data_IF_741956483148
#
_entry.id   IF_741956483148
#
_cell.length_a   1.000
_cell.length_b   1.000
_cell.length_c   1.000
_cell.angle_alpha   90.00
_cell.angle_beta   90.00
_cell.angle_gamma   90.00
#
_symmetry.space_group_name_H-M   'P 1'
#
loop_
_entity.id
_entity.type
_entity.pdbx_description
1 polymer ?
#
# COMPACT_ATOMS: atom_id res chain seq x y z
N UNK A 1 20.80 -10.65 31.00
CA UNK A 1 20.69 -9.64 29.61
C UNK A 1 21.50 -10.20 28.86
N UNK A 2 22.65 -10.76 28.94
CA UNK A 2 22.92 -11.23 27.62
C UNK A 2 22.51 -12.46 27.31
N UNK A 3 22.11 -13.27 27.90
CA UNK A 3 21.31 -14.66 27.93
C UNK A 3 20.11 -14.24 27.37
N UNK A 4 19.23 -13.28 26.90
CA UNK A 4 17.78 -12.90 27.02
C UNK A 4 18.05 -12.47 25.24
N UNK A 5 19.04 -11.30 25.55
CA UNK A 5 19.44 -10.65 23.99
C UNK A 5 20.11 -12.03 22.95
N UNK A 6 20.88 -12.87 23.05
CA UNK A 6 21.09 -14.24 22.58
C UNK A 6 19.81 -14.76 21.97
N UNK A 7 19.13 -15.35 22.89
CA UNK A 7 18.25 -16.07 22.68
C UNK A 7 17.34 -15.05 21.15
N UNK A 8 16.84 -14.35 21.82
CA UNK A 8 16.46 -12.90 20.74
C UNK A 8 16.42 -13.06 19.35
N UNK A 9 18.21 -13.01 19.55
CA UNK A 9 18.85 -12.72 18.23
C UNK A 9 18.86 -14.22 17.31
N UNK A 10 18.63 -15.23 18.25
CA UNK A 10 18.77 -16.62 17.32
C UNK A 10 17.43 -17.01 16.95
N UNK A 11 16.57 -16.54 17.77
CA UNK A 11 14.83 -16.35 17.29
C UNK A 11 14.82 -15.59 15.67
N UNK A 12 15.35 -14.14 15.88
CA UNK A 12 15.28 -13.16 14.36
C UNK A 12 16.06 -13.99 13.22
N UNK A 13 17.10 -14.54 13.54
CA UNK A 13 18.11 -15.25 12.44
C UNK A 13 17.04 -16.66 12.20
N UNK A 14 16.44 -17.18 12.95
CA UNK A 14 15.85 -18.28 12.66
C UNK A 14 14.78 -18.15 11.61
N UNK A 15 14.07 -17.09 12.23
CA UNK A 15 13.37 -16.62 11.55
C UNK A 15 13.77 -15.63 10.14
N UNK A 16 14.34 -15.57 9.81
CA UNK A 16 15.07 -15.05 8.53
C UNK A 16 15.45 -15.93 7.71
N UNK A 17 16.04 -16.90 7.88
CA UNK A 17 16.69 -18.06 7.20
C UNK A 17 15.44 -18.58 5.71
N UNK A 18 13.87 -18.52 6.23
CA UNK A 18 13.25 -18.10 5.19
C UNK A 18 12.44 -17.25 4.99
N UNK A 19 12.78 -16.07 4.06
CA UNK A 19 12.31 -14.95 3.86
C UNK A 19 10.61 -14.71 4.39
N UNK A 20 10.83 -13.87 5.38
CA UNK A 20 9.08 -14.18 5.91
C UNK A 20 8.14 -13.13 5.13
N UNK A 21 6.80 -13.30 5.19
CA UNK A 21 5.84 -12.60 4.60
C UNK A 21 6.14 -11.34 5.18
N UNK A 22 5.61 -10.01 4.43
CA UNK A 22 5.34 -8.85 5.25
C UNK A 22 4.18 -8.32 5.27
N UNK A 23 3.25 -8.58 6.06
CA UNK A 23 1.84 -7.67 6.33
C UNK A 23 2.22 -6.12 6.04
N UNK A 24 1.78 -5.81 5.40
CA UNK A 24 1.81 -4.39 5.70
C UNK A 24 0.39 -3.41 5.63
N UNK A 25 0.02 -2.99 6.86
CA UNK A 25 -1.14 -1.90 7.38
C UNK A 25 -1.40 -0.41 7.47
N UNK A 26 -2.09 0.30 7.48
CA UNK A 26 -2.28 1.63 7.56
C UNK A 26 -1.06 2.34 8.40
N UNK A 27 -1.02 1.24 9.61
CA UNK A 27 -0.17 2.20 10.68
C UNK A 27 1.45 2.25 10.27
N UNK A 28 1.72 1.38 9.09
CA UNK A 28 2.70 1.39 8.58
C UNK A 28 2.86 3.08 7.98
N UNK A 29 2.15 3.45 7.41
CA UNK A 29 2.37 4.54 6.57
C UNK A 29 2.11 6.00 7.06
N UNK A 30 0.71 5.73 8.17
CA UNK A 30 0.98 7.20 9.31
C UNK A 30 1.59 7.79 9.14
N UNK A 31 3.14 7.09 9.58
CA UNK A 31 4.06 8.10 10.34
C UNK A 31 4.88 9.43 8.57
N UNK A 32 4.22 8.93 7.63
CA UNK A 32 4.70 9.69 6.32
C UNK A 32 3.34 10.63 6.27
N UNK A 33 1.89 11.08 6.88
CA UNK A 33 1.27 11.56 7.16
C UNK A 33 -0.33 11.14 6.37
N UNK A 34 -0.11 9.90 6.17
CA UNK A 34 -1.45 9.32 5.39
C UNK A 34 -2.48 9.30 6.42
N UNK A 35 -3.68 9.41 6.17
CA UNK A 35 -4.78 9.24 6.93
C UNK A 35 -4.93 7.88 7.62
N UNK A 36 -4.77 7.69 8.56
CA UNK A 36 -5.48 6.78 9.63
C UNK A 36 -6.95 6.06 9.22
N UNK A 37 -7.11 4.90 9.49
CA UNK A 37 -8.44 4.45 9.21
C UNK A 37 -9.59 5.10 10.20
N UNK A 38 -8.89 5.44 11.03
CA UNK A 38 -9.52 7.01 12.02
C UNK A 38 -9.91 8.26 11.34
N UNK A 39 -8.79 8.90 11.03
CA UNK A 39 -8.80 10.04 10.06
C UNK A 39 -9.91 9.42 8.75
N UNK A 40 -9.66 8.61 8.18
CA UNK A 40 -10.89 8.16 7.22
C UNK A 40 -12.19 8.49 7.71
N UNK A 41 -12.44 7.79 8.47
CA UNK A 41 -13.62 7.58 9.15
C UNK A 41 -14.12 8.71 9.77
N UNK A 42 -13.47 9.65 9.98
CA UNK A 42 -14.01 11.29 10.61
C UNK A 42 -14.31 11.95 9.12
N UNK A 43 -13.38 11.70 7.98
CA UNK A 43 -13.73 12.59 6.81
C UNK A 43 -14.87 11.85 6.02
N UNK A 44 -15.39 10.80 6.48
CA UNK A 44 -16.66 10.28 5.67
C UNK A 44 -18.07 10.42 6.76
N UNK A 45 -17.70 10.76 8.03
CA UNK A 45 -18.87 11.26 8.42
C UNK A 45 -19.09 12.65 8.17
N UNK A 46 -18.36 13.25 8.22
CA UNK A 46 -18.21 15.05 7.52
C UNK A 46 -18.74 15.09 6.09
N UNK A 47 -18.94 13.89 4.95
CA UNK A 47 -19.38 14.06 3.84
C UNK A 47 -19.90 13.41 3.25
N UNK A 48 -20.39 12.16 3.80
CA UNK A 48 -21.82 11.33 3.71
C UNK A 48 -22.81 11.73 4.32
N UNK A 49 -23.76 12.18 4.43
CA UNK A 49 -24.94 12.08 5.08
C UNK A 49 -25.59 10.93 5.28
N UNK A 50 -25.60 9.99 5.14
CA UNK A 50 -26.14 8.42 5.52
C UNK A 50 -24.80 7.43 5.96
N UNK A 51 -23.93 8.18 6.44
CA UNK A 51 -22.34 7.51 6.73
C UNK A 51 -23.12 7.38 8.42
N UNK A 52 -22.76 6.43 9.10
CA UNK A 52 -23.08 6.16 10.37
C UNK A 52 -21.82 6.91 11.65
N UNK A 53 -22.38 8.03 11.92
CA UNK A 53 -21.55 8.96 13.05
C UNK A 53 -21.34 8.24 13.99
N UNK A 54 -22.07 6.67 14.86
CA UNK A 54 -21.29 6.52 15.62
C UNK A 54 -20.33 5.24 15.17
N UNK A 55 -20.31 4.52 14.14
CA UNK A 55 -19.51 3.79 13.80
C UNK A 55 -17.36 3.76 14.45
N UNK A 56 -17.52 3.23 14.77
CA UNK A 56 -16.25 2.48 15.23
C UNK A 56 -15.15 1.73 14.08
N UNK A 57 -15.55 0.75 13.78
CA UNK A 57 -14.99 -0.07 12.66
C UNK A 57 -15.48 0.36 11.41
N UNK A 58 -14.92 1.29 10.62
CA UNK A 58 -14.66 1.30 8.99
C UNK A 58 -14.62 0.86 8.04
N UNK A 59 -13.82 -0.66 8.42
CA UNK A 59 -13.98 -1.28 7.10
C UNK A 59 -15.21 -2.37 7.57
N UNK A 60 -15.80 -2.78 8.75
CA UNK A 60 -17.24 -3.54 9.24
C UNK A 60 -18.31 -2.49 7.80
N UNK A 61 -18.17 -1.22 8.40
CA UNK A 61 -18.87 -0.09 7.99
C UNK A 61 -19.14 -0.01 6.50
N UNK A 62 -18.21 0.04 6.01
CA UNK A 62 -18.05 0.00 4.28
C UNK A 62 -18.61 -1.19 3.75
N UNK A 63 -18.34 -2.64 4.35
CA UNK A 63 -19.25 -3.70 3.81
C UNK A 63 -20.61 -3.19 3.83
N UNK A 64 -21.37 -2.89 4.60
CA UNK A 64 -23.01 -2.93 4.59
C UNK A 64 -23.60 -2.24 3.40
N UNK A 65 -25.00 -3.44 2.95
CA UNK A 65 -25.23 -2.72 2.06
C UNK A 65 -25.90 -1.20 1.47
N UNK A 66 -25.95 -0.73 2.51
CA UNK A 66 -26.37 0.56 2.45
C UNK A 66 -25.81 1.52 1.81
N UNK A 67 -24.41 1.33 1.68
CA UNK A 67 -23.68 2.03 0.79
C UNK A 67 -23.28 2.03 -0.52
N UNK A 68 -23.52 0.87 -1.19
CA UNK A 68 -23.66 0.28 -2.23
C UNK A 68 -24.02 1.61 -3.49
N UNK A 69 -24.92 2.32 -3.25
CA UNK A 69 -25.36 3.80 -4.08
C UNK A 69 -24.04 4.71 -4.27
N UNK A 70 -23.66 4.85 -3.11
CA UNK A 70 -22.95 6.15 -2.48
C UNK A 70 -21.40 5.24 -2.67
N UNK A 71 -20.64 4.70 -2.83
CA UNK A 71 -19.78 3.72 -2.76
C UNK A 71 -18.87 4.35 -3.95
N UNK A 72 -19.29 5.00 -5.45
CA UNK A 72 -18.06 5.64 -5.65
C UNK A 72 -18.12 7.09 -5.38
N UNK A 73 -18.75 7.76 -4.63
CA UNK A 73 -18.39 9.03 -3.70
C UNK A 73 -17.49 8.47 -3.00
N UNK A 74 -17.92 7.64 -1.56
CA UNK A 74 -16.71 7.30 -0.66
C UNK A 74 -15.45 6.93 -1.22
N UNK A 75 -15.50 5.76 -2.15
CA UNK A 75 -14.26 5.81 -3.12
C UNK A 75 -13.48 7.18 -3.64
N UNK A 76 -14.16 8.16 -3.81
CA UNK A 76 -13.76 9.61 -4.58
C UNK A 76 -12.72 10.01 -3.11
N UNK A 77 -13.83 10.12 -2.12
CA UNK A 77 -13.59 11.29 -0.95
C UNK A 77 -12.03 10.33 -0.08
N UNK A 78 -12.06 8.93 -0.56
CA UNK A 78 -10.93 7.92 0.19
C UNK A 78 -9.57 8.29 -0.45
N UNK A 79 -9.89 8.05 -1.99
CA UNK A 79 -8.71 8.44 -3.15
C UNK A 79 -8.13 9.57 -2.93
N UNK A 80 -9.10 10.69 -2.78
CA UNK A 80 -8.76 12.35 -3.11
C UNK A 80 -7.56 12.33 -1.37
N UNK A 81 -8.09 12.03 -0.34
CA UNK A 81 -7.41 12.04 0.92
C UNK A 81 -6.09 10.86 0.96
N UNK A 82 -6.22 10.28 0.26
CA UNK A 82 -5.07 9.39 0.50
C UNK A 82 -3.67 10.01 -1.17
N UNK A 83 -4.72 10.26 -1.78
CA UNK A 83 -3.68 10.89 -3.24
C UNK A 83 -3.23 11.86 -2.46
N UNK A 84 -3.70 13.02 -2.07
CA UNK A 84 -2.66 14.30 -1.41
C UNK A 84 -1.34 14.03 -1.06
N UNK A 85 -1.53 13.24 -0.42
CA UNK A 85 -0.42 12.95 0.60
C UNK A 85 0.55 11.92 0.14
N UNK A 86 0.20 11.05 -0.29
CA UNK A 86 1.13 10.34 -1.54
C UNK A 86 1.63 10.75 -2.44
N UNK A 87 1.12 11.96 -2.94
CA UNK A 87 2.01 12.62 -3.89
C UNK A 87 3.19 13.89 -3.18
N UNK A 88 2.44 13.93 -2.04
CA UNK A 88 3.65 14.71 -0.91
C UNK A 88 4.79 14.24 -0.60
N UNK A 89 4.79 13.06 -0.32
CA UNK A 89 5.70 11.87 -0.17
C UNK A 89 6.54 12.00 -1.23
N UNK A 90 5.94 11.47 -2.57
CA UNK A 90 6.20 11.45 -3.81
C UNK A 90 7.96 12.63 -3.82
N UNK A 91 7.27 14.02 -3.70
CA UNK A 91 7.82 15.16 -3.81
C UNK A 91 8.81 15.26 -2.41
N UNK A 92 8.50 15.08 -1.65
CA UNK A 92 10.08 14.71 -0.50
C UNK A 92 10.70 14.17 -1.18
N UNK A 93 10.75 12.64 -1.95
CA UNK A 93 11.80 11.42 -2.38
C UNK A 93 12.59 12.35 -3.12
N UNK A 94 12.10 13.63 -3.97
CA UNK A 94 12.54 13.78 -5.26
C UNK A 94 13.20 15.11 -4.64
N UNK A 95 12.78 15.77 -3.95
CA UNK A 95 13.51 17.07 -3.38
C UNK A 95 14.70 17.02 -1.53
N UNK A 96 14.40 16.08 -0.93
CA UNK A 96 14.75 15.37 0.39
C UNK A 96 15.89 14.66 -0.12
N UNK A 97 17.16 14.90 0.43
CA UNK A 97 18.48 13.79 0.76
C UNK A 97 17.97 13.54 2.22
N UNK A 98 16.46 13.25 2.47
CA UNK A 98 16.00 12.64 3.97
C UNK A 98 16.46 10.99 4.09
N UNK A 99 16.62 10.78 5.06
CA UNK A 99 16.87 9.32 5.55
C UNK A 99 15.07 8.99 5.75
N UNK A 100 14.35 9.35 6.08
CA UNK A 100 12.75 9.74 6.19
C UNK A 100 12.33 8.29 5.76
N UNK A 101 12.65 7.82 4.38
CA UNK A 101 11.67 6.61 4.02
C UNK A 101 13.09 5.28 4.04
N UNK A 102 14.38 5.34 4.20
CA UNK A 102 15.47 4.80 4.24
C UNK A 102 14.82 3.26 5.04
N UNK A 103 13.67 3.42 5.91
CA UNK A 103 13.75 2.46 6.99
C UNK A 103 12.67 0.83 6.30
N UNK A 104 12.15 1.38 5.20
CA UNK A 104 11.84 1.01 4.20
C UNK A 104 12.42 0.07 3.45
N UNK A 105 13.78 0.93 2.86
CA UNK A 105 14.74 0.41 2.33
C UNK A 105 15.31 -0.55 3.05
N UNK A 106 15.61 -0.62 4.29
CA UNK A 106 16.45 -1.50 5.26
C UNK A 106 16.00 -2.70 5.06
N UNK A 107 14.42 -2.51 5.54
CA UNK A 107 13.31 -3.56 6.15
C UNK A 107 13.41 -4.70 4.80
N UNK A 108 13.30 -4.02 3.79
CA UNK A 108 13.30 -4.83 2.79
C UNK A 108 14.43 -5.69 2.13
N UNK A 109 15.54 -4.79 2.41
CA UNK A 109 16.83 -5.24 2.29
C UNK A 109 17.43 -6.26 2.82
N UNK A 110 16.96 -6.27 4.34
CA UNK A 110 17.06 -7.37 4.93
C UNK A 110 16.47 -8.25 4.99
N UNK A 111 14.84 -8.30 4.92
CA UNK A 111 14.00 -9.75 4.65
C UNK A 111 14.76 -10.20 3.49
N UNK A 112 15.01 -9.57 2.64
CA UNK A 112 15.97 -10.42 1.11
C UNK A 112 17.13 -10.52 1.32
N UNK A 113 17.67 -10.86 2.19
CA UNK A 113 19.25 -11.09 2.44
C UNK A 113 19.63 -12.60 1.93
N UNK A 114 18.33 -13.43 1.94
CA UNK A 114 18.68 -14.75 2.38
C UNK A 114 18.33 -14.90 1.14
N UNK A 115 18.62 -16.04 0.80
CA UNK A 115 18.40 -16.69 -1.19
C UNK A 115 17.33 -17.32 -1.16
N UNK A 116 16.02 -17.03 -1.81
CA UNK A 116 16.29 -16.39 -3.37
C UNK A 116 16.35 -14.74 -3.14
N UNK A 117 16.60 -14.08 -2.13
CA UNK A 117 16.46 -13.08 -2.51
C UNK A 117 14.28 -12.29 -3.02
N UNK A 118 13.58 -12.86 -1.93
CA UNK A 118 12.46 -12.55 -2.99
C UNK A 118 11.76 -11.99 -1.18
N UNK A 119 11.17 -10.80 -1.47
CA UNK A 119 10.35 -10.11 -0.21
C UNK A 119 9.19 -10.46 -0.81
N UNK A 120 7.94 -10.54 -0.30
CA UNK A 120 6.86 -10.78 -0.55
C UNK A 120 5.98 -9.42 0.45
N UNK A 121 5.28 -8.84 0.10
CA UNK A 121 4.83 -7.68 0.70
C UNK A 121 3.11 -7.70 0.05
N UNK A 122 2.34 -7.86 1.50
CA UNK A 122 1.00 -8.03 1.48
C UNK A 122 0.51 -6.74 1.82
N UNK A 123 -0.16 -5.94 1.28
CA UNK A 123 -0.93 -4.56 1.24
C UNK A 123 -2.57 -4.88 1.74
N UNK A 124 -3.40 -3.79 2.72
CA UNK A 124 -4.07 -3.56 2.37
C UNK A 124 -4.77 -1.60 2.29
N UNK A 125 -2.93 -1.24 2.10
CA UNK A 125 -3.01 0.30 1.52
C UNK A 125 -3.01 0.79 0.31
N UNK A 126 -4.27 1.42 0.04
CA UNK A 126 -4.13 2.65 -1.21
C UNK A 126 -2.84 2.99 -1.38
N UNK A 127 -1.59 3.44 -0.86
CA UNK A 127 -1.01 4.04 -1.36
C UNK A 127 0.45 3.39 -1.37
N UNK A 128 0.77 4.34 -2.62
CA UNK A 128 1.80 3.96 -3.36
C UNK A 128 3.23 4.53 -2.97
N UNK A 129 3.27 4.26 -0.95
CA UNK A 129 4.70 4.94 -0.69
C UNK A 129 6.11 3.76 -0.60
N UNK A 130 5.60 2.34 -0.91
CA UNK A 130 6.40 0.65 -0.98
C UNK A 130 6.44 1.68 -2.16
N UNK A 131 6.31 1.67 -3.30
CA UNK A 131 6.37 1.31 -4.59
C UNK A 131 7.09 2.87 -5.31
N UNK A 132 7.05 3.66 -4.66
CA UNK A 132 7.82 4.72 -4.75
C UNK A 132 9.08 4.81 -4.35
N UNK A 133 8.99 4.11 -3.04
CA UNK A 133 10.76 4.04 -1.87
C UNK A 133 11.41 3.25 -2.77
N UNK A 134 10.88 2.05 -3.17
CA UNK A 134 11.76 0.89 -3.90
C UNK A 134 12.13 1.49 -5.39
N UNK A 135 11.04 1.94 -6.04
CA UNK A 135 11.72 2.82 -7.02
C UNK A 135 12.37 3.76 -7.07
N UNK A 136 12.95 4.68 -6.10
CA UNK A 136 13.73 5.94 -5.69
C UNK A 136 14.70 4.88 -5.70
N UNK A 137 14.91 4.09 -5.39
CA UNK A 137 16.57 3.29 -4.18
C UNK A 137 17.16 2.14 -5.81
N UNK A 138 16.08 2.02 -7.24
CA UNK A 138 16.45 1.46 -8.04
C UNK A 138 16.06 -0.35 -7.45
N UNK A 139 15.24 -0.66 -6.38
CA UNK A 139 14.81 -2.06 -5.85
C UNK A 139 13.70 -2.78 -6.54
N UNK A 140 14.53 -3.62 -7.37
CA UNK A 140 13.52 -4.58 -8.48
C UNK A 140 11.85 -4.66 -7.63
N UNK A 141 10.62 -4.69 -8.10
CA UNK A 141 9.55 -4.76 -7.68
C UNK A 141 8.65 -5.28 -8.94
N UNK A 142 7.39 -5.53 -8.68
CA UNK A 142 6.24 -5.97 -9.49
C UNK A 142 5.50 -5.95 -8.64
N UNK A 143 3.87 -5.18 -8.63
CA UNK A 143 2.55 -4.93 -8.18
C UNK A 143 1.66 -5.67 -9.45
N UNK A 144 2.54 -6.32 -10.20
CA UNK A 144 1.30 -7.14 -11.35
C UNK A 144 1.39 -6.33 -12.40
N UNK A 145 1.54 -5.43 -12.73
CA UNK A 145 1.43 -4.28 -13.99
C UNK A 145 2.60 -4.15 -14.42
N UNK A 146 3.07 -4.53 -15.60
CA UNK A 146 4.18 -4.44 -17.11
C UNK A 146 4.01 -3.11 -18.05
N UNK A 147 4.52 -2.40 -18.23
CA UNK A 147 4.49 -1.86 -19.05
C UNK A 147 4.40 -0.21 -18.74
N UNK A 148 3.35 -0.20 -17.86
CA UNK A 148 2.38 0.94 -17.27
C UNK A 148 1.76 1.93 -18.25
N UNK A 149 1.20 2.65 -17.87
CA UNK A 149 -0.45 3.26 -18.34
C UNK A 149 -1.06 2.31 -19.31
N UNK A 150 -2.02 1.91 -18.88
CA UNK A 150 -3.15 1.59 -19.13
C UNK A 150 -3.12 -0.42 -19.40
N UNK A 151 -1.73 -0.50 -18.71
CA UNK A 151 -1.15 -1.78 -18.86
C UNK A 151 -2.58 -2.45 -17.80
N UNK A 152 -2.58 -4.04 -18.28
CA UNK A 152 -3.24 -4.97 -17.37
C UNK A 152 -3.05 -5.48 -16.68
N UNK A 153 -3.02 -5.88 -15.09
CA UNK A 153 -3.01 -7.04 -14.54
C UNK A 153 -2.93 -8.42 -14.41
N UNK A 154 -1.37 -8.42 -14.52
CA UNK A 154 -0.92 -9.83 -14.73
C UNK A 154 -0.31 -10.72 -13.45
N UNK A 155 -1.07 -11.52 -12.96
CA UNK A 155 -0.92 -12.39 -11.76
C UNK A 155 0.64 -13.37 -12.08
N UNK A 156 0.97 -13.71 -13.59
CA UNK A 156 2.12 -14.22 -14.11
C UNK A 156 4.09 -13.40 -13.54
N UNK A 157 3.85 -12.29 -13.27
CA UNK A 157 4.79 -11.47 -13.05
C UNK A 157 5.10 -10.97 -11.74
N UNK A 158 4.57 -11.88 -10.79
CA UNK A 158 4.57 -12.56 -9.30
C UNK A 158 6.32 -13.30 -9.58
N UNK A 159 7.11 -13.56 -9.04
CA UNK A 159 8.76 -14.12 -8.97
C UNK A 159 8.67 -14.71 -7.92
N UNK A 160 9.37 -15.91 -7.99
CA UNK A 160 10.06 -16.44 -6.77
C UNK A 160 11.49 -16.03 -6.76
N UNK A 161 12.27 -15.04 -7.22
CA UNK A 161 13.62 -14.89 -7.62
C UNK A 161 13.90 -13.52 -7.79
N UNK A 162 15.01 -12.94 -6.82
CA UNK A 162 15.45 -11.40 -6.87
C UNK A 162 14.47 -10.70 -6.93
N UNK A 163 13.57 -10.17 -6.16
CA UNK A 163 12.21 -9.15 -6.36
C UNK A 163 11.85 -9.11 -5.30
N UNK A 164 10.59 -7.89 -5.28
CA UNK A 164 9.81 -7.39 -4.14
C UNK A 164 8.74 -7.82 -4.80
N UNK A 165 7.77 -8.68 -4.28
CA UNK A 165 6.80 -9.03 -5.11
C UNK A 165 4.86 -8.08 -4.05
N UNK A 166 4.63 -7.14 -4.46
CA UNK A 166 3.55 -6.43 -3.74
C UNK A 166 2.35 -6.74 -3.94
N UNK A 167 1.57 -7.26 -3.25
CA UNK A 167 0.60 -7.66 -3.66
C UNK A 167 -0.58 -6.42 -2.63
N UNK A 168 -1.74 -6.22 -3.71
CA UNK A 168 -2.61 -5.05 -2.73
C UNK A 168 -3.65 -5.77 -3.14
N UNK A 169 -4.59 -6.06 -1.96
CA UNK A 169 -5.76 -7.12 -1.53
C UNK A 169 -6.72 -5.74 -2.00
N UNK A 170 -6.70 -4.66 -1.53
CA UNK A 170 -8.01 -3.36 -2.17
C UNK A 170 -7.31 -2.77 -2.78
N UNK A 171 -6.88 -3.02 -3.84
CA UNK A 171 -6.38 -1.99 -4.98
C UNK A 171 -5.82 -0.96 -4.30
N UNK A 172 -5.57 0.10 -5.34
CA UNK A 172 -4.27 1.05 -5.69
C UNK A 172 -5.35 2.44 -5.81
N UNK A 173 -4.29 3.57 -5.49
CA UNK A 173 -4.77 4.49 -5.89
C UNK A 173 -4.13 4.82 -7.43
N UNK A 174 -3.38 4.04 -8.32
CA UNK A 174 -3.28 3.84 -10.02
C UNK A 174 -3.68 3.00 -10.31
N UNK A 175 -4.56 2.08 -9.56
CA UNK A 175 -5.64 1.27 -10.38
C UNK A 175 -7.35 1.54 -11.10
N UNK A 176 -7.60 1.23 -11.90
CA UNK A 176 -8.99 1.73 -12.22
C UNK A 176 -9.53 0.56 -13.16
N UNK A 177 -10.98 0.55 -12.77
CA UNK A 177 -11.50 -0.27 -14.19
C UNK A 177 -11.95 0.57 -15.10
N UNK A 178 -11.59 -0.47 -16.57
CA UNK A 178 -11.84 0.07 -17.58
C UNK A 178 -12.38 -1.32 -18.59
N UNK A 179 -13.60 -0.93 -18.28
CA UNK A 179 -14.59 -2.56 -19.42
C UNK A 179 -14.88 -3.54 -18.45
N UNK A 180 -14.22 -3.37 -17.24
CA UNK A 180 -14.25 -5.09 -16.35
C UNK A 180 -13.07 -5.54 -16.67
N UNK A 181 -12.12 -4.68 -16.89
CA UNK A 181 -10.11 -5.21 -16.29
C UNK A 181 -10.02 -3.88 -15.46
N UNK A 182 -8.92 -4.66 -15.29
CA UNK A 182 -7.96 -3.55 -14.04
C UNK A 182 -7.15 -3.41 -14.63
N UNK A 183 -6.93 -1.84 -14.72
CA UNK A 183 -5.26 -1.12 -15.49
C UNK A 183 -4.91 -0.33 -14.84
N UNK A 184 -3.45 0.11 -15.26
CA UNK A 184 -2.78 1.03 -14.18
C UNK A 184 -2.80 2.57 -14.78
N UNK A 185 -2.87 3.78 -13.99
CA UNK A 185 -3.49 4.46 -14.36
C UNK A 185 -2.08 5.61 -13.39
N UNK A 186 -0.76 6.26 -13.98
CA UNK A 186 -0.33 7.07 -13.08
C UNK A 186 -1.33 8.26 -12.39
N UNK A 187 -1.44 8.86 -12.92
CA UNK A 187 -2.39 10.23 -13.12
C UNK A 187 -3.52 10.08 -13.66
N UNK A 188 -4.92 10.35 -12.10
CA UNK A 188 -5.76 10.34 -12.49
C UNK A 188 -6.81 11.29 -13.32
N UNK A 189 -7.78 10.48 -14.10
CA UNK A 189 -8.20 11.43 -15.46
C UNK A 189 -9.57 11.31 -14.73
N UNK A 190 -10.42 12.63 -14.75
CA UNK A 190 -12.01 12.59 -14.06
C UNK A 190 -13.20 11.80 -14.82
N UNK A 191 -12.64 11.08 -15.37
CA UNK A 191 -14.01 9.82 -15.81
C UNK A 191 -13.28 8.59 -15.45
N UNK A 192 -12.19 8.51 -14.73
CA UNK A 192 -11.53 7.15 -14.51
C UNK A 192 -12.30 6.86 -12.85
N UNK A 193 -12.90 5.55 -13.00
CA UNK A 193 -13.18 4.72 -11.58
C UNK A 193 -11.97 4.04 -11.08
N UNK A 194 -11.69 4.74 -9.44
CA UNK A 194 -10.69 4.00 -9.05
C UNK A 194 -11.31 2.94 -8.39
N UNK A 195 -9.96 1.92 -8.43
CA UNK A 195 -10.24 0.63 -8.05
C UNK A 195 -9.69 0.70 -5.93
N UNK A 196 -10.48 1.08 -5.52
CA UNK A 196 -10.07 0.88 -4.06
C UNK A 196 -10.98 0.06 -3.08
N UNK A 197 -11.14 0.17 -1.90
CA UNK A 197 -12.33 -0.60 -1.10
C UNK A 197 -12.47 -1.74 -2.02
#
# INVERSE_FOLDING_TARGET
>A
MEEIKEKVFTIIQNYLKIPPVIIWGSGATVPFGLPSMNTLNGILKDNISEFDKDCENLEVELGKEKYHEVMPQIRNIIWHAISTVDNEVLQKLLTSNSDDFNGIKKLVEKISDAHPKVTNIVTTNYDRIIENVLSFHGIPFTDGFLGKELSLFDESLFSSNNIVNIVKVHGSLNWFDFGGEIRYLQNNIESSVPQII
#
